data_IF_612184924079
#
_entry.id   IF_612184924079
#
_cell.length_a   1.000
_cell.length_b   1.000
_cell.length_c   1.000
_cell.angle_alpha   90.00
_cell.angle_beta   90.00
_cell.angle_gamma   90.00
#
_symmetry.space_group_name_H-M   'P 1'
#
loop_
_entity.id
_entity.type
_entity.pdbx_description
1 polymer ?
#
# COMPACT_ATOMS: atom_id res chain seq x y z
N UNK A 1 26.62 25.11 16.60
CA UNK A 1 26.82 23.98 16.84
C UNK A 1 26.88 23.55 15.20
N UNK A 2 28.12 23.35 14.80
CA UNK A 2 28.24 23.36 13.31
C UNK A 2 28.81 22.20 12.73
N UNK A 3 28.73 21.56 11.97
CA UNK A 3 28.20 19.88 11.21
C UNK A 3 29.30 20.15 10.23
N UNK A 4 30.06 20.87 9.84
CA UNK A 4 31.31 21.21 9.15
C UNK A 4 32.12 22.32 9.02
N UNK A 5 33.12 21.89 8.42
CA UNK A 5 34.33 23.22 8.81
C UNK A 5 34.98 22.89 7.21
N UNK A 6 35.58 24.08 6.72
CA UNK A 6 36.24 24.10 5.15
C UNK A 6 37.80 23.34 5.12
N UNK A 7 37.99 22.97 6.39
CA UNK A 7 39.20 22.05 6.35
C UNK A 7 39.39 20.66 6.34
N UNK A 8 37.97 19.89 7.06
CA UNK A 8 37.91 18.56 6.37
C UNK A 8 36.52 17.99 6.47
N UNK A 9 36.37 17.66 5.27
CA UNK A 9 34.68 17.38 4.98
C UNK A 9 34.76 15.89 5.45
N UNK A 10 35.53 15.22 6.74
CA UNK A 10 35.48 13.43 6.53
C UNK A 10 35.67 13.58 8.18
N UNK A 11 35.25 14.52 9.01
CA UNK A 11 35.29 14.34 10.44
C UNK A 11 34.07 14.51 11.56
N UNK A 12 33.44 14.72 10.86
CA UNK A 12 32.25 15.37 11.86
C UNK A 12 31.17 14.34 11.13
N UNK A 13 30.96 13.23 11.34
CA UNK A 13 29.97 12.17 11.40
C UNK A 13 28.52 12.48 11.86
N UNK A 14 27.69 13.04 11.11
CA UNK A 14 26.63 13.12 11.20
C UNK A 14 25.54 12.25 10.87
N UNK A 15 24.69 11.04 12.17
CA UNK A 15 24.42 10.43 11.64
C UNK A 15 22.95 9.77 12.06
N UNK A 16 22.65 9.78 10.59
CA UNK A 16 21.13 10.00 10.22
C UNK A 16 20.24 8.66 11.01
N UNK A 17 21.16 7.75 10.96
CA UNK A 17 20.19 6.74 11.26
C UNK A 17 19.82 6.52 12.77
N UNK A 18 20.32 8.02 13.63
CA UNK A 18 19.92 8.24 15.32
C UNK A 18 19.03 9.06 14.99
N UNK A 19 18.14 9.33 13.65
CA UNK A 19 17.31 10.54 13.74
C UNK A 19 16.03 9.75 13.52
N UNK A 20 14.94 11.05 13.83
CA UNK A 20 13.38 10.62 13.34
C UNK A 20 13.14 10.19 11.68
N UNK A 21 14.13 10.54 11.14
CA UNK A 21 13.94 10.47 9.50
C UNK A 21 15.33 9.39 9.36
N UNK A 22 15.33 8.31 9.51
CA UNK A 22 16.88 7.39 8.60
C UNK A 22 16.87 7.32 7.28
N UNK A 23 17.51 7.37 6.69
CA UNK A 23 18.21 7.69 5.33
C UNK A 23 18.28 6.29 4.70
N UNK A 24 16.74 5.65 4.42
CA UNK A 24 16.76 3.80 3.72
C UNK A 24 16.44 4.36 2.56
N UNK A 25 16.88 2.90 1.46
CA UNK A 25 16.52 2.64 0.16
C UNK A 25 17.20 4.01 -0.61
N UNK A 26 16.24 4.49 -1.53
CA UNK A 26 16.44 5.43 -2.31
C UNK A 26 17.01 7.11 -1.57
N UNK A 27 16.54 7.30 -0.48
CA UNK A 27 16.50 8.48 0.34
C UNK A 27 18.11 8.37 0.76
N UNK A 28 19.04 7.42 0.39
CA UNK A 28 20.55 7.56 0.90
C UNK A 28 21.14 8.38 -0.44
N UNK A 29 20.83 8.42 -1.45
CA UNK A 29 21.66 8.65 -2.53
C UNK A 29 21.16 10.27 -2.70
N UNK A 30 20.40 10.99 -1.81
CA UNK A 30 19.47 12.52 -2.40
C UNK A 30 20.79 13.44 -1.63
N UNK A 31 20.58 14.75 -2.32
CA UNK A 31 21.60 15.59 -1.75
C UNK A 31 21.19 16.20 -0.57
N UNK A 32 22.14 16.62 0.73
CA UNK A 32 21.87 17.06 1.73
C UNK A 32 21.12 18.43 1.32
N UNK A 33 20.86 19.32 0.97
CA UNK A 33 20.61 20.17 0.07
C UNK A 33 19.10 19.95 -0.20
N UNK A 34 18.79 18.61 -1.28
CA UNK A 34 17.09 19.01 -1.28
C UNK A 34 16.03 18.80 -0.09
N UNK A 35 16.91 18.27 1.06
CA UNK A 35 16.11 18.75 2.42
C UNK A 35 16.06 20.09 3.00
N UNK A 36 17.68 19.80 3.26
CA UNK A 36 18.43 21.47 3.80
C UNK A 36 18.63 22.54 3.32
N UNK A 37 17.89 22.54 1.78
CA UNK A 37 18.02 23.62 0.85
C UNK A 37 18.33 25.37 1.84
N UNK A 38 17.75 25.73 2.62
CA UNK A 38 17.42 26.57 3.64
C UNK A 38 18.26 26.98 4.49
N UNK A 39 19.36 25.57 4.98
CA UNK A 39 20.05 25.77 6.11
C UNK A 39 19.68 25.18 7.14
N UNK A 40 18.49 24.90 6.82
CA UNK A 40 17.77 24.33 8.33
C UNK A 40 17.89 22.67 8.32
N UNK A 41 18.77 22.36 9.40
CA UNK A 41 19.42 21.01 9.83
C UNK A 41 18.28 20.42 11.08
N UNK A 42 17.72 21.24 11.18
CA UNK A 42 16.90 20.74 12.33
C UNK A 42 15.14 20.77 12.46
N UNK A 43 14.53 20.00 12.77
CA UNK A 43 12.76 20.38 12.83
C UNK A 43 12.30 20.41 11.55
N UNK A 44 12.95 19.58 10.39
CA UNK A 44 12.27 19.33 9.36
C UNK A 44 10.79 18.09 9.41
N UNK A 45 10.12 18.29 9.22
CA UNK A 45 8.78 16.95 9.17
C UNK A 45 9.61 15.99 8.41
N UNK A 46 8.96 14.70 8.89
CA UNK A 46 9.83 13.40 8.47
C UNK A 46 8.73 12.36 8.26
N UNK A 47 7.59 12.88 8.27
CA UNK A 47 6.40 12.13 7.59
C UNK A 47 6.86 12.51 6.06
N UNK A 48 6.09 11.02 5.05
CA UNK A 48 6.63 10.72 3.82
C UNK A 48 5.64 11.93 2.62
N UNK A 49 4.66 12.50 3.26
CA UNK A 49 3.79 13.39 1.97
C UNK A 49 4.08 14.63 2.82
N UNK A 50 5.05 15.40 3.52
CA UNK A 50 5.87 16.52 3.55
C UNK A 50 6.83 17.06 2.84
N UNK A 51 7.26 15.99 1.76
CA UNK A 51 8.11 16.11 0.76
C UNK A 51 7.35 15.77 -0.73
N UNK A 52 6.68 14.04 -0.75
CA UNK A 52 5.90 13.81 -1.54
C UNK A 52 4.05 14.14 -2.41
N UNK A 53 4.00 14.88 -1.44
CA UNK A 53 2.22 15.60 -1.24
C UNK A 53 1.68 15.59 -2.60
N UNK A 54 2.59 16.16 -4.04
CA UNK A 54 2.50 16.83 -5.28
C UNK A 54 2.44 14.99 -5.99
N UNK A 55 3.08 13.79 -5.61
CA UNK A 55 2.92 12.62 -5.73
C UNK A 55 2.00 12.15 -5.44
N UNK A 56 1.26 11.97 -4.23
CA UNK A 56 0.39 11.55 -3.92
C UNK A 56 -0.78 12.25 -4.30
N UNK A 57 -0.73 13.24 -5.01
CA UNK A 57 -2.37 14.07 -5.23
C UNK A 57 -1.89 13.55 -6.61
N UNK A 58 -1.12 13.05 -7.46
CA UNK A 58 -1.21 12.96 -8.80
C UNK A 58 -1.09 11.29 -8.90
N UNK A 59 -1.08 10.46 -7.98
CA UNK A 59 -1.46 8.95 -8.73
C UNK A 59 -2.44 8.81 -9.09
N UNK A 60 -2.68 7.66 -10.16
CA UNK A 60 -4.02 7.49 -10.62
C UNK A 60 -4.08 5.91 -10.46
N UNK A 61 -3.37 5.39 -9.90
CA UNK A 61 -3.45 3.78 -9.97
C UNK A 61 -2.51 3.19 -8.99
N UNK A 62 -3.46 3.13 -7.75
CA UNK A 62 -4.75 3.58 -7.60
C UNK A 62 -4.86 5.07 -7.37
N UNK A 63 -5.90 5.89 -7.50
CA UNK A 63 -5.99 7.22 -7.10
C UNK A 63 -5.67 7.51 -6.08
N UNK A 64 -5.00 8.42 -5.29
CA UNK A 64 -4.73 7.99 -3.71
C UNK A 64 -5.42 9.06 -3.41
N UNK A 65 -5.54 10.11 -3.69
CA UNK A 65 -6.46 11.39 -3.15
C UNK A 65 -7.69 11.28 -3.57
N UNK A 66 -7.73 11.12 -4.46
CA UNK A 66 -9.39 11.33 -4.92
C UNK A 66 -10.31 9.91 -4.62
N UNK A 67 -9.83 8.82 -4.10
CA UNK A 67 -10.60 7.71 -3.15
C UNK A 67 -10.14 7.71 -1.43
N UNK A 68 -9.02 8.93 -1.13
CA UNK A 68 -8.96 9.09 0.08
C UNK A 68 -8.26 8.21 0.96
N UNK A 69 -7.09 7.30 0.14
CA UNK A 69 -6.20 6.65 0.94
C UNK A 69 -5.09 7.24 2.18
N UNK A 70 -4.85 7.07 2.88
CA UNK A 70 -3.78 7.64 3.94
C UNK A 70 -2.74 8.42 3.63
N UNK A 71 -1.60 9.20 4.36
CA UNK A 71 -0.73 9.61 4.01
C UNK A 71 0.11 8.62 4.62
N UNK A 72 0.11 7.80 5.25
CA UNK A 72 0.95 7.01 6.12
C UNK A 72 1.37 5.92 4.93
N UNK A 73 2.60 6.47 4.11
CA UNK A 73 2.72 5.58 2.52
C UNK A 73 3.56 4.36 3.32
N UNK A 74 4.49 4.57 4.29
CA UNK A 74 4.81 3.10 4.39
C UNK A 74 4.20 2.50 4.74
N UNK A 75 2.50 2.50 5.31
CA UNK A 75 1.74 1.02 5.45
C UNK A 75 1.35 0.10 3.93
N UNK A 76 2.21 1.04 2.77
CA UNK A 76 2.14 0.01 1.60
C UNK A 76 3.57 0.25 0.60
N UNK A 77 4.02 1.27 1.15
CA UNK A 77 5.08 1.46 -0.17
C UNK A 77 6.53 1.36 1.03
N UNK A 78 7.71 0.56 0.09
CA UNK A 78 9.26 1.22 0.73
C UNK A 78 10.15 2.18 0.44
N UNK A 79 11.37 2.00 1.17
CA UNK A 79 12.12 3.06 0.84
C UNK A 79 12.67 2.91 -0.19
N UNK A 80 13.11 1.44 -0.36
CA UNK A 80 13.82 0.87 -1.56
C UNK A 80 13.42 0.81 -3.00
N UNK A 81 12.17 -0.18 -2.95
CA UNK A 81 11.32 -0.20 -4.20
C UNK A 81 10.24 0.56 -3.49
N UNK A 82 10.16 2.03 -4.30
CA UNK A 82 8.30 3.07 -4.04
C UNK A 82 7.43 1.77 -4.98
N UNK A 83 7.41 1.56 -6.33
CA UNK A 83 6.65 0.51 -7.02
C UNK A 83 6.23 -0.63 -6.40
N UNK A 84 5.24 -1.12 -6.21
CA UNK A 84 5.13 -2.61 -5.84
C UNK A 84 4.61 -2.64 -4.82
N UNK A 85 3.82 -1.57 -4.29
CA UNK A 85 3.19 -1.31 -2.77
C UNK A 85 1.94 -2.61 -2.31
N UNK A 86 2.74 -2.89 -0.89
CA UNK A 86 2.16 -4.15 -0.38
C UNK A 86 1.45 -3.83 0.70
N UNK A 87 -0.28 -3.98 0.86
CA UNK A 87 -1.14 -3.69 1.58
C UNK A 87 -1.39 -5.22 2.29
N UNK A 88 -1.40 -5.62 3.58
CA UNK A 88 -1.70 -6.99 4.15
C UNK A 88 -3.17 -7.40 4.25
N UNK A 89 -3.59 -8.30 3.03
CA UNK A 89 -4.65 -8.43 2.89
C UNK A 89 -5.03 -10.18 4.07
N UNK A 90 -4.01 -10.70 4.17
CA UNK A 90 -4.08 -12.14 4.66
C UNK A 90 -4.29 -12.01 6.17
N UNK A 91 -3.83 -10.91 6.86
CA UNK A 91 -4.51 -11.20 8.50
C UNK A 91 -5.79 -10.61 8.00
N UNK A 92 -6.33 -10.00 7.44
CA UNK A 92 -7.89 -9.61 7.61
C UNK A 92 -8.95 -10.44 7.16
N UNK A 93 -9.10 -11.04 5.94
CA UNK A 93 -9.99 -12.06 5.47
C UNK A 93 -9.62 -11.77 4.05
N UNK A 94 -9.57 -13.36 3.24
CA UNK A 94 -9.31 -13.79 2.00
C UNK A 94 -7.73 -13.46 1.61
N UNK A 95 -6.93 -14.54 1.46
CA UNK A 95 -5.21 -14.24 1.41
C UNK A 95 -4.74 -14.00 0.62
N UNK A 96 -4.52 -13.14 -0.28
CA UNK A 96 -3.72 -12.80 -1.42
C UNK A 96 -2.58 -13.03 -2.11
N UNK A 97 -1.94 -13.11 -0.76
CA UNK A 97 -0.32 -13.09 -0.36
C UNK A 97 -0.05 -14.77 -0.29
N UNK A 98 -0.78 -15.48 0.76
CA UNK A 98 -0.65 -16.55 0.69
C UNK A 98 -2.32 -17.50 0.32
N UNK A 99 -2.25 -19.00 0.22
CA UNK A 99 -3.20 -19.37 0.03
C UNK A 99 -3.28 -19.70 -1.41
N UNK A 100 -4.45 -20.30 -1.88
CA UNK A 100 -4.70 -20.47 -3.51
C UNK A 100 -5.43 -18.92 -4.29
N UNK A 101 -5.21 -17.77 -3.96
CA UNK A 101 -5.04 -16.46 -4.62
C UNK A 101 -3.94 -16.13 -5.01
N UNK A 102 -2.79 -16.47 -4.50
CA UNK A 102 -1.26 -15.84 -4.01
C UNK A 102 -1.00 -15.96 -5.54
N UNK A 103 -0.49 -14.48 -6.55
CA UNK A 103 0.58 -14.70 -7.17
C UNK A 103 -1.00 -14.85 -8.41
N UNK A 104 -1.85 -14.45 -8.15
CA UNK A 104 -3.23 -14.41 -9.07
C UNK A 104 -3.83 -13.00 -9.17
N UNK A 105 -2.83 -11.85 -8.58
CA UNK A 105 -3.25 -10.50 -9.30
C UNK A 105 -1.89 -9.86 -9.53
N UNK A 106 -1.74 -9.00 -9.99
CA UNK A 106 -0.20 -7.57 -10.47
C UNK A 106 -0.51 -6.40 -10.23
N UNK A 107 -2.08 -6.05 -10.10
CA UNK A 107 -2.45 -4.75 -9.66
C UNK A 107 -3.84 -5.27 -8.47
N UNK A 108 -3.56 -3.97 -7.78
CA UNK A 108 -4.45 -3.90 -6.78
C UNK A 108 -6.42 -3.63 -7.80
N UNK A 109 -6.21 -3.29 -8.81
CA UNK A 109 -7.53 -3.20 -10.08
C UNK A 109 -7.66 -4.28 -10.55
N UNK A 110 -7.08 -5.52 -10.50
CA UNK A 110 -7.26 -7.00 -10.73
C UNK A 110 -8.62 -7.30 -10.01
N UNK A 111 -9.28 -7.36 -8.60
CA UNK A 111 -9.80 -7.36 -7.90
C UNK A 111 -10.54 -5.94 -6.85
N UNK A 112 -10.24 -5.16 -7.38
CA UNK A 112 -10.76 -3.80 -6.88
C UNK A 112 -11.41 -3.12 -8.29
N UNK A 113 -11.95 -3.86 -8.88
CA UNK A 113 -12.59 -3.35 -10.07
C UNK A 113 -13.51 -1.45 -10.14
N UNK A 114 -13.72 -0.68 -9.15
CA UNK A 114 -14.29 0.22 -8.73
C UNK A 114 -12.93 1.32 -8.80
N UNK A 115 -12.44 1.98 -9.83
CA UNK A 115 -11.32 3.13 -9.46
C UNK A 115 -11.66 3.76 -8.53
N UNK A 116 -13.24 4.43 -8.33
CA UNK A 116 -13.69 5.78 -7.50
C UNK A 116 -13.54 4.63 -5.83
N UNK A 117 -13.70 3.87 -5.52
CA UNK A 117 -13.92 2.99 -4.57
C UNK A 117 -13.37 1.39 -4.44
N UNK A 118 -11.72 1.37 -4.09
CA UNK A 118 -11.29 0.39 -3.41
C UNK A 118 -11.66 -0.46 -2.40
N UNK A 119 -12.79 -0.46 -2.11
CA UNK A 119 -13.84 -1.29 -0.99
C UNK A 119 -14.21 -1.97 -1.79
N UNK A 120 -14.43 -2.19 -2.96
CA UNK A 120 -15.35 -2.65 -4.06
C UNK A 120 -14.55 -3.89 -4.44
N UNK A 121 -15.03 -5.35 -4.24
CA UNK A 121 -14.75 -6.24 -5.32
C UNK A 121 -15.63 -7.08 -5.66
N UNK A 122 -15.66 -8.39 -6.58
CA UNK A 122 -16.46 -8.85 -6.55
C UNK A 122 -15.59 -10.24 -7.02
N UNK A 123 -16.39 -11.46 -6.24
CA UNK A 123 -16.01 -12.90 -6.93
C UNK A 123 -16.46 -13.26 -7.66
N UNK A 124 -17.84 -12.55 -8.50
CA UNK A 124 -18.29 -13.05 -9.81
C UNK A 124 -17.43 -13.01 -11.26
N UNK A 125 -16.20 -12.67 -10.74
CA UNK A 125 -15.27 -12.51 -12.53
C UNK A 125 -14.66 -13.47 -12.80
N UNK A 126 -14.24 -14.06 -11.52
CA UNK A 126 -13.19 -15.05 -11.99
C UNK A 126 -12.92 -16.32 -12.15
N UNK A 127 -13.84 -17.01 -11.45
CA UNK A 127 -14.48 -18.50 -11.04
C UNK A 127 -15.45 -19.11 -10.85
N UNK A 128 -16.17 -20.17 -10.44
CA UNK A 128 -17.34 -20.15 -11.22
C UNK A 128 -18.92 -19.74 -10.36
N UNK A 129 -18.19 -19.08 -9.29
CA UNK A 129 -19.14 -17.96 -9.01
C UNK A 129 -19.72 -16.94 -9.70
N UNK A 130 -19.16 -17.06 -11.15
CA UNK A 130 -19.82 -16.21 -12.23
C UNK A 130 -21.69 -16.55 -13.13
N UNK A 131 -21.76 -18.34 -12.27
CA UNK A 131 -22.73 -19.21 -12.84
C UNK A 131 -23.74 -19.13 -11.33
N UNK A 132 -24.60 -18.30 -11.43
CA UNK A 132 -25.65 -18.26 -10.65
C UNK A 132 -26.35 -19.48 -10.08
N UNK A 133 -26.36 -20.69 -11.34
CA UNK A 133 -27.43 -21.75 -11.01
C UNK A 133 -26.55 -22.98 -10.71
N UNK A 134 -25.54 -22.96 -10.75
CA UNK A 134 -24.31 -23.97 -10.04
C UNK A 134 -23.99 -23.28 -8.86
N UNK A 135 -23.66 -22.02 -8.31
CA UNK A 135 -23.56 -21.28 -7.16
C UNK A 135 -24.93 -22.08 -5.91
N UNK A 136 -26.36 -21.39 -6.59
CA UNK A 136 -27.51 -21.71 -5.58
C UNK A 136 -27.46 -23.22 -5.69
N UNK A 137 -27.01 -24.44 -6.63
CA UNK A 137 -27.46 -25.60 -6.69
C UNK A 137 -26.57 -26.00 -5.32
N UNK A 138 -25.46 -25.91 -5.28
CA UNK A 138 -24.13 -25.95 -4.22
C UNK A 138 -24.61 -25.46 -2.92
N UNK A 139 -25.46 -24.73 -2.79
CA UNK A 139 -25.89 -23.80 -1.44
C UNK A 139 -27.42 -24.23 -1.37
N UNK A 140 -28.15 -25.06 -2.08
CA UNK A 140 -29.55 -25.49 -1.37
C UNK A 140 -29.84 -25.93 0.19
N UNK A 141 -30.32 -25.09 0.72
CA UNK A 141 -30.42 -25.93 1.94
C UNK A 141 -29.49 -25.10 2.80
N UNK A 142 -29.18 -24.03 2.75
CA UNK A 142 -27.75 -23.28 3.40
C UNK A 142 -28.33 -21.86 3.99
N UNK A 143 -28.95 -21.57 5.42
CA UNK A 143 -29.72 -20.79 5.77
C UNK A 143 -28.13 -19.85 5.88
N UNK A 144 -29.17 -18.90 5.42
CA UNK A 144 -28.28 -17.44 5.19
C UNK A 144 -27.51 -16.80 4.05
N UNK A 145 -27.78 -18.19 2.88
CA UNK A 145 -27.14 -18.15 1.93
C UNK A 145 -27.94 -16.95 1.26
N UNK A 146 -26.31 -16.41 0.06
CA UNK A 146 -27.14 -15.00 -0.37
C UNK A 146 -26.32 -15.24 -1.75
N UNK A 147 -26.74 -15.19 -2.77
CA UNK A 147 -25.80 -14.83 -4.15
C UNK A 147 -25.11 -13.15 -3.95
N UNK A 148 -24.68 -12.76 -3.25
CA UNK A 148 -24.05 -11.68 -3.07
C UNK A 148 -22.40 -11.91 -2.94
N UNK A 149 -21.31 -11.06 -3.52
CA UNK A 149 -19.94 -11.40 -2.81
C UNK A 149 -19.95 -10.63 -1.91
N UNK A 150 -20.42 -10.09 -1.01
CA UNK A 150 -20.26 -9.69 0.63
C UNK A 150 -20.53 -10.67 1.32
N UNK A 151 -21.49 -11.38 1.15
CA UNK A 151 -22.46 -12.44 1.65
C UNK A 151 -21.48 -13.56 1.27
N UNK A 152 -20.81 -13.87 0.53
CA UNK A 152 -19.91 -14.82 0.26
C UNK A 152 -18.68 -15.11 1.08
N UNK A 153 -18.32 -13.66 1.90
CA UNK A 153 -16.89 -13.93 2.87
C UNK A 153 -17.56 -14.54 4.07
N UNK A 154 -18.45 -14.22 4.76
CA UNK A 154 -19.41 -14.38 5.71
C UNK A 154 -19.13 -16.40 5.95
N UNK A 155 -18.98 -16.69 4.83
CA UNK A 155 -19.34 -18.34 4.65
C UNK A 155 -17.63 -18.98 4.21
N UNK A 156 -17.37 -18.15 3.27
CA UNK A 156 -15.85 -18.27 2.39
C UNK A 156 -14.72 -17.34 2.78
N UNK A 157 -14.37 -16.97 4.11
CA UNK A 157 -13.61 -15.97 4.37
C UNK A 157 -12.04 -16.34 3.61
N UNK A 158 -11.55 -17.58 3.60
CA UNK A 158 -10.52 -17.41 2.67
C UNK A 158 -10.61 -18.08 1.26
N UNK A 159 -11.83 -18.00 0.90
CA UNK A 159 -11.81 -18.07 -1.20
C UNK A 159 -11.30 -19.20 -1.40
N UNK A 160 -11.58 -20.13 -0.50
CA UNK A 160 -10.24 -21.24 -0.83
C UNK A 160 -11.51 -22.49 -1.41
N UNK A 161 -12.68 -22.30 -1.43
CA UNK A 161 -13.83 -23.32 -2.06
C UNK A 161 -13.94 -23.30 -3.65
#
# INVERSE_FOLDING_TARGET
>A
MTCHSTLDWRGAGFDHARTRFPLTGAHRAIACADCHGGGVYRGLAADCASCHRADYDRTTAPPHAATGFPTTCASCHGTATWDGARFDHDSANFPIYSGKHAGRWQACADCHTTSADYRQFTCFTCHPHSDRAKTDGNHQGRSGYSYDSRACYTCHPRGNT
#
